data_IF_353652429743
#
_entry.id   IF_353652429743
#
_cell.length_a   1.000
_cell.length_b   1.000
_cell.length_c   1.000
_cell.angle_alpha   90.00
_cell.angle_beta   90.00
_cell.angle_gamma   90.00
#
_symmetry.space_group_name_H-M   'P 1'
#
loop_
_entity.id
_entity.type
_entity.pdbx_description
1 polymer ?
#
# COMPACT_ATOMS: atom_id res chain seq x y z
N UNK A 1 -19.20 -1.62 19.85
CA UNK A 1 -19.03 -2.70 18.29
C UNK A 1 -17.95 -2.08 17.97
N UNK A 2 -17.05 -3.03 17.69
CA UNK A 2 -15.90 -2.60 16.68
C UNK A 2 -15.95 -2.48 15.39
N UNK A 3 -15.57 -1.46 15.07
CA UNK A 3 -15.49 -1.57 13.13
C UNK A 3 -14.12 -2.32 12.58
N UNK A 4 -14.19 -2.71 12.02
CA UNK A 4 -12.86 -3.22 11.57
C UNK A 4 -12.83 -2.28 10.03
N UNK A 5 -13.61 -2.18 9.65
CA UNK A 5 -13.57 -0.93 8.26
C UNK A 5 -14.48 0.48 8.78
N UNK A 6 -13.50 1.44 8.61
CA UNK A 6 -13.71 2.89 8.83
C UNK A 6 -14.12 3.65 7.63
N UNK A 7 -14.46 4.26 7.82
CA UNK A 7 -14.88 5.39 6.49
C UNK A 7 -14.36 6.54 7.25
N UNK A 8 -13.94 7.77 6.94
CA UNK A 8 -14.08 8.69 7.75
C UNK A 8 -13.74 9.95 6.68
N UNK A 9 -14.29 10.87 6.77
CA UNK A 9 -14.40 11.92 5.66
C UNK A 9 -13.43 13.28 5.88
N UNK A 10 -12.44 13.65 5.38
CA UNK A 10 -11.81 14.74 5.42
C UNK A 10 -12.96 15.87 4.94
N UNK A 11 -13.08 17.57 5.67
CA UNK A 11 -13.79 18.17 5.50
C UNK A 11 -13.98 18.16 3.94
N UNK A 12 -14.40 18.65 2.58
CA UNK A 12 -14.02 18.48 1.53
C UNK A 12 -13.75 19.77 1.03
N UNK A 13 -12.26 19.38 -0.03
CA UNK A 13 -12.48 21.17 -0.24
C UNK A 13 -13.35 21.79 -1.40
N UNK A 14 -13.21 23.05 -1.11
CA UNK A 14 -14.05 23.57 -2.21
C UNK A 14 -13.90 22.81 -3.95
N UNK A 15 -14.76 23.75 -4.40
CA UNK A 15 -15.08 23.66 -5.64
C UNK A 15 -13.54 24.30 -6.17
N UNK A 16 -13.99 25.03 -7.38
CA UNK A 16 -12.84 25.46 -8.35
C UNK A 16 -12.56 26.71 -7.40
N UNK A 17 -11.23 27.20 -7.93
CA UNK A 17 -10.85 28.55 -8.03
C UNK A 17 -10.54 29.02 -9.06
N UNK A 18 -11.38 30.31 -9.13
CA UNK A 18 -10.76 31.54 -10.58
C UNK A 18 -10.56 32.86 -9.67
N UNK A 19 -9.82 33.15 -11.25
CA UNK A 19 -8.88 34.51 -10.95
C UNK A 19 -10.47 35.68 -11.15
N UNK A 20 -9.95 36.53 -11.34
CA UNK A 20 -10.70 38.03 -11.72
C UNK A 20 -11.43 37.57 -12.97
N UNK A 21 -10.17 36.68 -13.74
CA UNK A 21 -11.16 36.97 -15.31
C UNK A 21 -11.89 35.79 -15.55
N UNK A 22 -12.34 34.91 -13.93
CA UNK A 22 -13.13 33.25 -14.70
C UNK A 22 -12.05 32.50 -15.06
N UNK A 23 -10.68 32.75 -15.11
CA UNK A 23 -10.22 31.46 -15.37
C UNK A 23 -9.69 30.62 -13.90
N UNK A 24 -9.65 29.14 -14.57
CA UNK A 24 -9.74 28.24 -13.40
C UNK A 24 -8.33 28.30 -13.03
N UNK A 25 -7.31 28.66 -11.64
CA UNK A 25 -6.31 28.57 -10.99
C UNK A 25 -5.47 27.12 -10.85
N UNK A 26 -7.11 26.84 -9.97
CA UNK A 26 -6.80 25.36 -8.92
C UNK A 26 -8.15 24.58 -9.62
N UNK A 27 -7.94 22.96 -9.26
CA UNK A 27 -9.05 22.34 -9.56
C UNK A 27 -9.21 21.16 -8.19
N UNK A 28 -9.94 20.94 -7.39
CA UNK A 28 -9.71 20.46 -6.30
C UNK A 28 -11.03 19.41 -6.33
N UNK A 29 -10.55 18.02 -6.15
CA UNK A 29 -11.89 17.27 -6.21
C UNK A 29 -11.45 15.76 -5.15
N UNK A 30 -12.24 14.65 -4.93
CA UNK A 30 -12.33 13.92 -4.06
C UNK A 30 -11.28 13.24 -4.28
N UNK A 31 -10.64 12.37 -3.52
CA UNK A 31 -9.71 11.13 -4.07
C UNK A 31 -10.10 10.59 -2.26
N UNK A 32 -9.56 9.17 -2.83
CA UNK A 32 -9.61 7.79 -1.74
C UNK A 32 -8.42 7.53 -1.24
N UNK A 33 -7.97 7.34 0.05
CA UNK A 33 -6.64 6.80 0.41
C UNK A 33 -7.09 5.50 1.17
N UNK A 34 -6.30 4.52 1.02
CA UNK A 34 -6.68 3.13 1.51
C UNK A 34 -5.56 2.92 2.91
N UNK A 35 -6.15 2.47 4.09
CA UNK A 35 -5.44 2.42 5.37
C UNK A 35 -5.39 1.27 6.09
N UNK A 36 -4.76 1.08 7.20
CA UNK A 36 -5.00 -0.88 7.35
C UNK A 36 -4.76 -0.31 8.45
N UNK A 37 -5.17 -0.80 9.51
CA UNK A 37 -5.30 -0.29 11.27
C UNK A 37 -4.99 -2.31 11.34
N UNK A 38 -4.36 -2.51 12.24
CA UNK A 38 -4.17 -3.65 12.77
C UNK A 38 -5.18 -4.36 13.55
N UNK A 39 -5.49 -6.15 13.24
CA UNK A 39 -6.76 -6.50 13.55
C UNK A 39 -5.95 -7.78 14.42
N UNK A 40 -6.58 -8.57 15.20
CA UNK A 40 -6.41 -9.98 15.75
C UNK A 40 -6.80 -11.26 14.75
N UNK A 41 -6.13 -11.26 14.07
CA UNK A 41 -5.80 -12.54 13.38
C UNK A 41 -4.66 -13.21 12.93
N UNK A 42 -5.03 -14.34 12.06
CA UNK A 42 -4.01 -15.03 12.11
C UNK A 42 -3.03 -14.65 10.74
N UNK A 43 -1.81 -15.24 11.04
CA UNK A 43 -0.82 -14.59 10.10
C UNK A 43 -1.32 -15.41 9.00
N UNK A 44 -1.73 -16.58 8.24
CA UNK A 44 -2.12 -16.42 7.00
C UNK A 44 -3.04 -16.14 6.73
N UNK A 45 -4.04 -15.96 7.46
CA UNK A 45 -5.38 -15.04 6.55
C UNK A 45 -5.07 -14.26 6.61
N UNK A 46 -4.31 -13.09 7.09
CA UNK A 46 -3.55 -11.86 7.09
C UNK A 46 -2.49 -11.57 5.97
N UNK A 47 -2.33 -12.62 5.48
CA UNK A 47 -1.45 -12.44 4.39
C UNK A 47 -2.40 -13.21 2.85
N UNK A 48 -3.39 -13.50 2.93
CA UNK A 48 -4.67 -13.91 2.45
C UNK A 48 -5.28 -12.92 2.37
N UNK A 49 -5.43 -12.29 3.40
CA UNK A 49 -6.34 -10.36 2.90
C UNK A 49 -5.63 -9.71 1.93
N UNK A 50 -4.60 -9.34 2.55
CA UNK A 50 -3.59 -8.48 1.74
C UNK A 50 -3.40 -9.08 0.61
N UNK A 51 -3.32 -10.19 0.55
CA UNK A 51 -3.21 -10.70 -1.08
C UNK A 51 -4.42 -10.39 -2.07
N UNK A 52 -5.56 -10.91 -1.55
CA UNK A 52 -6.77 -10.30 -1.74
C UNK A 52 -7.05 -8.63 -1.89
N UNK A 53 -6.60 -8.41 -1.68
CA UNK A 53 -6.35 -6.53 -1.67
C UNK A 53 -5.83 -5.87 -2.56
N UNK A 54 -4.34 -6.49 -2.49
CA UNK A 54 -3.63 -6.09 -4.15
C UNK A 54 -3.97 -6.54 -5.37
N UNK A 55 -4.98 -7.90 -5.21
CA UNK A 55 -5.49 -8.06 -6.13
C UNK A 55 -6.42 -7.17 -7.06
N UNK A 56 -7.53 -6.89 -5.94
CA UNK A 56 -8.56 -5.97 -6.17
C UNK A 56 -8.02 -4.58 -6.69
N UNK A 57 -6.84 -4.25 -6.18
CA UNK A 57 -6.64 -2.95 -6.85
C UNK A 57 -5.56 -3.03 -7.70
N UNK A 58 -4.85 -3.97 -8.23
CA UNK A 58 -4.51 -4.34 -9.40
C UNK A 58 -5.43 -4.56 -10.75
N UNK A 59 -6.57 -5.23 -10.24
CA UNK A 59 -7.13 -5.91 -11.25
C UNK A 59 -8.37 -4.46 -11.63
N UNK A 60 -8.57 -3.35 -10.48
CA UNK A 60 -9.12 -1.96 -10.95
C UNK A 60 -8.15 -0.70 -11.70
N UNK A 61 -6.92 -1.66 -11.97
CA UNK A 61 -5.85 -0.75 -12.04
C UNK A 61 -5.00 0.55 -11.27
N UNK A 62 -5.75 0.51 -9.83
CA UNK A 62 -4.88 0.85 -8.70
C UNK A 62 -3.47 0.36 -8.01
N UNK A 63 -2.97 1.69 -8.09
CA UNK A 63 -1.68 1.32 -7.43
C UNK A 63 -1.73 1.50 -6.10
N UNK A 64 -0.57 0.33 -5.16
CA UNK A 64 -0.47 0.22 -3.87
C UNK A 64 1.12 1.09 -3.55
N UNK A 65 1.87 1.26 -2.26
CA UNK A 65 2.63 1.66 -2.21
C UNK A 65 3.48 0.73 -2.29
N UNK A 66 4.79 0.36 -2.80
CA UNK A 66 5.57 -0.34 -3.27
C UNK A 66 6.81 0.42 -3.40
N UNK A 67 7.50 0.25 -2.26
CA UNK A 67 8.80 0.49 -1.59
C UNK A 67 9.78 -1.11 -1.64
N UNK A 68 9.68 -2.31 -1.28
CA UNK A 68 10.39 -3.50 -1.67
C UNK A 68 11.39 -3.14 -2.87
N UNK A 69 12.74 -3.15 -2.39
CA UNK A 69 13.87 -2.74 -3.08
C UNK A 69 13.95 -4.26 -3.98
N UNK A 70 13.19 -5.07 -4.74
CA UNK A 70 13.93 -6.31 -5.04
C UNK A 70 12.73 -6.29 -5.88
N UNK A 71 12.90 -7.32 -7.30
CA UNK A 71 12.00 -7.45 -8.64
C UNK A 71 12.27 -8.81 -8.05
N UNK A 72 11.35 -9.23 -8.57
CA UNK A 72 10.90 -10.66 -9.19
C UNK A 72 10.85 -11.19 -10.42
N UNK A 73 11.00 -12.41 -11.55
CA UNK A 73 11.40 -12.86 -12.56
C UNK A 73 12.06 -11.81 -13.77
N UNK A 74 13.23 -11.26 -13.98
CA UNK A 74 13.79 -11.51 -13.04
C UNK A 74 14.48 -11.39 -11.33
N UNK A 75 14.67 -12.09 -10.22
CA UNK A 75 15.24 -11.44 -9.27
C UNK A 75 16.46 -10.13 -8.89
N UNK A 76 16.45 -9.53 -8.89
CA UNK A 76 17.24 -8.37 -8.82
C UNK A 76 16.90 -6.90 -7.51
N UNK A 77 17.89 -6.64 -7.46
CA UNK A 77 18.00 -5.57 -6.59
C UNK A 77 17.61 -3.73 -7.14
N UNK A 78 16.21 -3.31 -6.88
CA UNK A 78 16.32 -1.87 -7.97
C UNK A 78 17.18 -0.88 -7.88
N UNK A 79 17.96 -1.13 -6.49
CA UNK A 79 19.09 0.17 -6.86
C UNK A 79 20.25 -0.85 -7.48
N UNK A 80 20.79 -0.09 -8.42
CA UNK A 80 22.55 -0.74 -8.78
C UNK A 80 23.63 -0.52 -8.40
N UNK A 81 23.34 0.46 -7.24
CA UNK A 81 24.37 1.19 -6.29
C UNK A 81 24.76 -0.02 -5.66
N UNK A 82 25.65 -0.68 -5.21
CA UNK A 82 26.01 -2.03 -3.83
C UNK A 82 26.47 -1.56 -2.82
N UNK A 83 26.66 -0.30 -2.34
CA UNK A 83 27.18 0.64 -0.91
C UNK A 83 25.22 0.55 -0.83
N UNK A 84 24.48 1.22 -1.49
CA UNK A 84 22.96 1.23 -0.88
C UNK A 84 22.39 0.12 -0.76
N UNK A 85 22.70 -1.34 -1.81
CA UNK A 85 22.15 -2.27 -1.55
C UNK A 85 22.64 -3.46 0.17
N UNK A 86 23.81 -2.87 0.31
CA UNK A 86 24.64 -3.38 1.31
C UNK A 86 23.94 -2.44 2.70
N UNK A 87 23.92 -1.75 2.50
CA UNK A 87 23.22 -0.77 3.96
C UNK A 87 21.86 -1.42 4.20
N UNK A 88 21.06 -1.48 3.33
CA UNK A 88 19.49 -2.02 2.88
C UNK A 88 19.41 -3.49 3.65
N UNK A 89 20.28 -4.29 3.40
CA UNK A 89 20.87 -5.31 3.57
C UNK A 89 21.06 -5.47 5.04
N UNK A 90 22.18 -4.69 5.67
CA UNK A 90 22.17 -4.51 7.19
C UNK A 90 21.04 -4.01 7.96
N UNK A 91 20.46 -2.77 7.08
CA UNK A 91 19.40 -2.21 8.22
C UNK A 91 18.30 -2.97 8.59
N UNK A 92 18.32 -4.38 7.57
CA UNK A 92 16.91 -5.51 8.09
C UNK A 92 17.44 -6.72 8.50
N UNK A 93 19.01 -6.61 8.76
CA UNK A 93 19.31 -8.30 9.35
C UNK A 93 19.98 -9.81 8.44
N UNK A 94 20.13 -9.13 6.85
CA UNK A 94 20.53 -9.85 5.82
C UNK A 94 21.97 -9.58 5.38
N UNK A 95 22.33 -10.79 4.93
CA UNK A 95 24.11 -11.28 5.02
C UNK A 95 24.27 -9.87 3.94
N UNK A 96 25.20 -9.35 4.29
CA UNK A 96 25.70 -8.24 3.13
C UNK A 96 26.29 -8.75 1.70
N UNK A 97 26.24 -10.22 1.79
CA UNK A 97 26.47 -10.65 0.12
C UNK A 97 25.61 -11.63 -0.65
N UNK A 98 24.07 -11.26 0.68
CA UNK A 98 22.86 -12.01 -0.03
C UNK A 98 22.77 -11.68 -1.51
N UNK A 99 22.01 -12.07 -2.49
CA UNK A 99 21.54 -12.16 -3.87
C UNK A 99 20.41 -11.27 -3.39
N UNK A 100 19.48 -11.10 -4.52
CA UNK A 100 18.46 -10.49 -4.71
C UNK A 100 17.16 -11.51 -4.00
N UNK A 101 17.64 -12.67 -4.68
CA UNK A 101 16.98 -14.03 -4.69
C UNK A 101 17.04 -14.42 -2.81
N UNK A 102 17.97 -14.41 -2.72
CA UNK A 102 18.02 -14.84 -1.13
C UNK A 102 17.43 -13.92 0.26
N UNK A 103 17.87 -12.09 -0.71
CA UNK A 103 17.08 -11.77 0.11
C UNK A 103 15.64 -11.53 0.06
N UNK A 104 15.42 -12.02 -0.86
CA UNK A 104 13.56 -12.33 -1.21
C UNK A 104 12.96 -13.16 -0.42
N UNK A 105 14.04 -14.81 -0.08
CA UNK A 105 13.35 -15.58 0.59
C UNK A 105 13.53 -15.50 2.49
N UNK A 106 14.51 -14.56 2.13
CA UNK A 106 14.99 -13.95 3.68
C UNK A 106 13.53 -13.43 4.00
N UNK A 107 12.58 -12.08 3.47
CA UNK A 107 11.25 -11.69 4.07
C UNK A 107 10.29 -12.54 3.90
N UNK A 108 10.26 -13.55 2.95
CA UNK A 108 9.25 -14.64 2.22
C UNK A 108 9.21 -15.33 3.64
N UNK A 109 10.55 -15.98 4.56
CA UNK A 109 10.50 -16.72 5.51
C UNK A 109 10.39 -15.88 6.51
N UNK A 110 10.31 -14.40 7.03
CA UNK A 110 9.95 -13.63 8.29
C UNK A 110 8.54 -13.51 8.54
N UNK A 111 8.22 -13.24 6.69
CA UNK A 111 6.21 -12.72 7.03
C UNK A 111 5.67 -14.31 6.94
N UNK A 112 6.43 -15.33 6.58
CA UNK A 112 5.54 -16.47 6.38
C UNK A 112 4.62 -16.74 5.56
N UNK A 113 5.09 -16.38 4.37
CA UNK A 113 4.27 -16.21 2.87
C UNK A 113 4.43 -17.77 2.46
N UNK A 114 3.18 -18.18 2.48
CA UNK A 114 3.28 -20.14 1.90
C UNK A 114 3.25 -20.03 0.15
N UNK A 115 2.71 -18.58 -0.49
CA UNK A 115 2.26 -18.63 -1.52
C UNK A 115 4.39 -19.00 -2.36
N UNK A 116 3.80 -19.84 -3.61
CA UNK A 116 4.90 -20.28 -4.15
C UNK A 116 5.32 -19.60 -5.39
N UNK A 117 4.78 -19.11 -6.15
CA UNK A 117 4.61 -17.97 -7.28
C UNK A 117 5.00 -16.62 -6.84
N UNK A 118 6.40 -16.28 -7.47
CA UNK A 118 7.06 -15.34 -6.83
C UNK A 118 6.38 -14.12 -7.02
N UNK A 119 5.96 -14.07 -8.27
CA UNK A 119 4.68 -12.48 -7.99
C UNK A 119 4.09 -12.25 -7.21
N UNK A 120 3.19 -13.63 -6.56
CA UNK A 120 2.21 -13.72 -5.69
C UNK A 120 2.64 -13.63 -4.33
N UNK A 121 3.96 -14.07 -4.53
CA UNK A 121 4.48 -13.83 -2.64
C UNK A 121 4.63 -12.05 -2.63
N UNK A 122 5.52 -11.68 -3.87
CA UNK A 122 5.64 -10.66 -4.04
C UNK A 122 5.03 -9.36 -3.54
N UNK A 123 3.81 -9.39 -3.91
CA UNK A 123 2.73 -8.84 -3.39
C UNK A 123 2.24 -8.70 -2.06
N UNK A 124 2.29 -9.91 -1.42
CA UNK A 124 1.78 -10.16 -0.24
C UNK A 124 3.57 -9.20 0.98
N UNK A 125 4.42 -9.55 0.03
CA UNK A 125 6.21 -9.31 0.51
C UNK A 125 5.75 -7.17 0.92
N UNK A 126 5.35 -7.31 -0.65
CA UNK A 126 5.20 -5.83 -0.38
C UNK A 126 4.37 -4.91 0.53
N UNK A 127 3.28 -5.14 0.56
CA UNK A 127 2.23 -4.48 1.93
C UNK A 127 3.23 -4.91 3.19
N UNK A 128 3.37 -5.88 3.40
CA UNK A 128 4.40 -6.57 4.72
C UNK A 128 5.16 -5.70 4.92
N UNK A 129 6.38 -5.49 4.17
CA UNK A 129 7.07 -4.52 4.29
C UNK A 129 6.82 -3.24 4.48
N UNK A 130 5.84 -2.38 3.71
CA UNK A 130 5.13 -1.25 4.20
C UNK A 130 4.95 -0.92 5.53
N UNK A 131 4.27 -2.32 6.19
CA UNK A 131 3.67 -2.19 7.72
C UNK A 131 5.02 -2.06 8.47
N UNK A 132 6.02 -2.86 7.81
CA UNK A 132 7.12 -2.93 8.86
C UNK A 132 7.95 -1.72 8.94
N UNK A 133 7.69 -0.76 7.70
CA UNK A 133 8.69 0.36 7.85
C UNK A 133 7.93 1.44 8.32
N UNK A 134 6.76 1.50 8.32
CA UNK A 134 5.92 2.44 9.23
C UNK A 134 5.19 2.43 10.42
N UNK A 135 5.44 0.91 10.63
CA UNK A 135 4.33 0.77 11.48
C UNK A 135 2.95 0.51 11.33
N UNK A 136 2.28 -0.10 12.41
CA UNK A 136 0.88 0.21 12.76
C UNK A 136 -0.14 -0.63 14.29
N UNK A 137 -0.77 -0.07 14.10
CA UNK A 137 -1.78 -0.56 15.60
C UNK A 137 -3.34 -0.40 15.48
N UNK A 138 -3.77 -0.89 16.37
CA UNK A 138 -5.59 -0.38 16.05
C UNK A 138 -5.66 0.60 16.55
N UNK A 139 -4.81 1.73 16.55
CA UNK A 139 -5.03 3.16 16.42
C UNK A 139 -4.57 4.26 15.27
N UNK A 140 -3.66 3.86 15.07
CA UNK A 140 -2.79 4.41 14.07
C UNK A 140 -2.38 3.17 12.80
N UNK A 141 -3.38 3.51 11.26
CA UNK A 141 -3.01 2.95 10.75
C UNK A 141 -1.79 3.34 9.85
N UNK A 142 -1.49 1.83 8.56
CA UNK A 142 -0.39 2.50 7.44
C UNK A 142 -1.00 2.19 6.22
N UNK A 143 -0.32 3.39 5.90
CA UNK A 143 -1.44 4.12 4.40
C UNK A 143 -0.75 2.64 3.18
N UNK A 144 -1.55 1.88 2.92
CA UNK A 144 -1.83 1.36 1.53
C UNK A 144 -1.71 1.68 -0.05
N UNK A 145 -2.17 2.57 -0.21
CA UNK A 145 -2.30 3.14 -0.93
C UNK A 145 -3.10 4.98 -0.83
N UNK A 146 -2.10 5.75 -1.45
CA UNK A 146 -2.14 7.23 -1.18
C UNK A 146 -3.97 7.87 -1.94
N UNK A 147 -4.08 7.14 -3.30
CA UNK A 147 -4.98 7.22 -4.20
C UNK A 147 -5.31 5.99 -4.91
N UNK A 148 -6.75 5.75 -4.35
CA UNK A 148 -7.44 4.52 -5.14
C UNK A 148 -8.43 5.25 -5.72
N UNK A 149 -9.28 4.10 -6.57
CA UNK A 149 -10.44 4.84 -7.75
C UNK A 149 -11.72 4.49 -6.88
N UNK A 150 -12.87 5.27 -7.54
CA UNK A 150 -13.96 4.75 -6.48
C UNK A 150 -14.19 3.68 -6.52
N UNK A 151 -14.23 3.27 -7.62
CA UNK A 151 -14.26 1.30 -7.73
C UNK A 151 -13.87 0.59 -6.92
N UNK A 152 -12.35 0.36 -6.67
CA UNK A 152 -11.89 0.40 -5.45
C UNK A 152 -12.50 0.28 -4.34
N UNK A 153 -12.79 1.41 -4.01
CA UNK A 153 -13.42 2.52 -2.63
C UNK A 153 -14.33 1.42 -2.33
N UNK A 154 -15.66 1.64 -3.34
CA UNK A 154 -16.60 1.09 -2.94
C UNK A 154 -16.43 -0.63 -2.59
N UNK A 155 -15.71 -1.25 -3.83
CA UNK A 155 -15.60 -2.64 -3.57
C UNK A 155 -15.03 -3.13 -1.84
N UNK A 156 -14.21 -2.49 -1.53
CA UNK A 156 -13.53 -2.53 -0.42
C UNK A 156 -14.85 -2.64 0.69
N UNK A 157 -15.29 -1.57 0.56
CA UNK A 157 -16.34 -1.12 1.94
C UNK A 157 -17.70 -2.04 1.91
N UNK A 158 -18.09 -2.36 0.49
CA UNK A 158 -19.09 -3.10 0.24
C UNK A 158 -18.33 -5.30 0.83
N UNK A 159 -17.22 -4.75 0.34
CA UNK A 159 -17.08 -6.63 1.00
C UNK A 159 -15.91 -6.29 2.61
N UNK A 160 -16.52 -5.62 3.13
CA UNK A 160 -15.62 -5.04 4.48
C UNK A 160 -14.82 -6.04 5.32
N UNK A 161 -16.14 -7.42 4.89
CA UNK A 161 -16.09 -8.39 5.81
C UNK A 161 -14.82 -9.10 5.86
N UNK A 162 -14.12 -9.10 4.33
CA UNK A 162 -13.52 -9.73 3.52
C UNK A 162 -11.90 -9.12 4.00
N UNK A 163 -12.14 -7.78 4.49
CA UNK A 163 -10.93 -6.70 4.73
C UNK A 163 -10.82 -6.19 5.71
N UNK A 164 -10.98 -7.20 7.29
CA UNK A 164 -10.99 -6.36 8.25
C UNK A 164 -9.83 -5.45 8.59
N UNK A 165 -9.76 -4.82 9.33
CA UNK A 165 -8.94 -3.59 9.13
C UNK A 165 -8.78 -2.12 8.30
N UNK A 166 -9.26 -2.48 7.36
CA UNK A 166 -9.15 -1.64 6.37
C UNK A 166 -9.67 -0.03 6.95
N UNK A 167 -9.54 1.15 6.18
CA UNK A 167 -10.35 2.20 6.15
C UNK A 167 -10.43 2.89 4.95
N UNK A 168 -11.69 3.22 4.61
CA UNK A 168 -11.14 4.29 2.98
C UNK A 168 -11.51 5.76 3.56
N UNK A 169 -10.77 6.23 3.11
CA UNK A 169 -10.71 7.54 3.89
C UNK A 169 -10.83 8.75 2.39
N UNK A 170 -11.41 9.52 2.90
CA UNK A 170 -11.85 10.14 1.66
C UNK A 170 -10.75 11.89 1.79
N UNK A 171 -10.08 11.97 0.82
CA UNK A 171 -9.38 12.91 0.92
C UNK A 171 -9.20 14.37 -0.11
N UNK A 172 -9.12 15.67 -0.12
CA UNK A 172 -8.81 15.98 -1.38
C UNK A 172 -7.80 16.35 -2.15
N UNK A 173 -7.79 15.94 -3.30
CA UNK A 173 -6.80 16.21 -4.25
C UNK A 173 -7.19 17.46 -5.18
N UNK A 174 -5.95 18.32 -5.28
CA UNK A 174 -5.64 19.74 -5.68
C UNK A 174 -5.16 19.31 -7.03
N UNK A 175 -5.17 19.93 -8.12
CA UNK A 175 -4.92 20.34 -9.25
C UNK A 175 -4.27 21.08 -9.80
N UNK A 176 -3.23 21.71 -10.34
CA UNK A 176 -3.33 22.74 -10.86
C UNK A 176 -3.37 22.77 -12.62
N UNK A 177 -3.98 23.51 -12.89
CA UNK A 177 -4.16 23.41 -14.99
C UNK A 177 -2.85 23.84 -15.62
N UNK A 178 -2.20 24.76 -15.15
CA UNK A 178 -0.84 24.93 -15.62
C UNK A 178 0.50 24.14 -15.06
N UNK A 179 -0.10 23.26 -14.38
CA UNK A 179 1.41 22.62 -13.37
C UNK A 179 2.27 21.71 -13.91
#
# INVERSE_FOLDING_TARGET
NTRLTRESTVKAARGNITDNSGNKLVTTKTGFSLELYKTKIDNDVFNNLIYNLAVLLEKNKDKYNDNLPITVNPYAFTSKDEEIQKKWKKEYGIDENATAEEAFNFFKKKYDIKQDEPEKARKIMTIRYEISRNGYSNIKPVIISNNISYISANQIKEQSNKFPGTAVVTVPIVTYPYG
#
